data_IF_147238034338
#
_entry.id   IF_147238034338
#
_cell.length_a   1.000
_cell.length_b   1.000
_cell.length_c   1.000
_cell.angle_alpha   90.00
_cell.angle_beta   90.00
_cell.angle_gamma   90.00
#
_symmetry.space_group_name_H-M   'P 1'
#
loop_
_entity.id
_entity.type
_entity.pdbx_description
1 polymer ?
#
# COMPACT_ATOMS: atom_id res chain seq x y z
N UNK A 1 -1.20 16.43 24.81
CA UNK A 1 -2.81 15.35 25.08
C UNK A 1 -2.83 14.38 23.49
N UNK A 2 -2.99 13.37 23.56
CA UNK A 2 -3.34 12.66 21.91
C UNK A 2 -4.68 12.72 21.92
N UNK A 3 -5.35 13.60 21.30
CA UNK A 3 -6.63 13.64 20.39
C UNK A 3 -7.43 12.42 21.05
N UNK A 4 -8.33 11.80 21.22
CA UNK A 4 -9.00 10.33 20.83
C UNK A 4 -9.94 10.68 20.23
N UNK A 5 -9.99 9.94 19.36
CA UNK A 5 -11.39 9.79 18.27
C UNK A 5 -12.41 9.68 18.69
N UNK A 6 -13.33 10.68 18.03
CA UNK A 6 -14.92 11.09 18.30
C UNK A 6 -15.42 9.30 19.24
N UNK A 7 -16.18 9.26 19.88
CA UNK A 7 -17.15 8.48 20.91
C UNK A 7 -17.87 7.13 19.84
N UNK A 8 -17.44 6.88 18.85
CA UNK A 8 -17.86 6.81 18.06
C UNK A 8 -17.80 5.42 17.36
N UNK A 9 -16.22 4.86 17.26
CA UNK A 9 -15.33 3.93 17.36
C UNK A 9 -14.67 2.83 18.49
N UNK A 10 -15.50 2.26 19.12
CA UNK A 10 -15.29 0.90 19.96
C UNK A 10 -14.69 0.00 19.51
N UNK A 11 -14.38 -0.45 18.08
CA UNK A 11 -14.47 -1.93 17.63
C UNK A 11 -13.80 -1.28 16.01
N UNK A 12 -12.90 -2.88 15.91
CA UNK A 12 -12.19 -3.08 14.85
C UNK A 12 -12.90 -2.31 13.30
N UNK A 13 -14.69 -3.03 13.33
CA UNK A 13 -15.15 -2.95 12.33
C UNK A 13 -15.81 -1.60 12.34
N UNK A 14 -16.13 -0.70 13.45
CA UNK A 14 -16.72 0.22 13.10
C UNK A 14 -15.30 1.37 12.74
N UNK A 15 -14.42 1.44 12.76
CA UNK A 15 -13.20 2.02 12.34
C UNK A 15 -13.23 1.57 10.78
N UNK A 16 -13.17 0.27 10.19
CA UNK A 16 -12.95 0.04 9.08
C UNK A 16 -14.19 0.64 8.28
N UNK A 17 -15.19 0.19 8.68
CA UNK A 17 -16.36 1.14 8.22
C UNK A 17 -16.76 2.61 7.62
N UNK A 18 -16.20 3.36 9.19
CA UNK A 18 -15.64 4.63 9.14
C UNK A 18 -14.52 5.07 7.85
N UNK A 19 -13.45 4.14 7.65
CA UNK A 19 -12.52 4.79 6.85
C UNK A 19 -13.20 4.82 5.44
N UNK A 20 -14.08 3.48 5.20
CA UNK A 20 -14.35 2.98 3.67
C UNK A 20 -15.47 4.36 3.26
N UNK A 21 -15.93 4.68 4.30
CA UNK A 21 -17.49 5.41 3.86
C UNK A 21 -16.74 7.38 3.86
N UNK A 22 -15.61 7.29 4.14
CA UNK A 22 -14.71 8.67 4.01
C UNK A 22 -14.52 8.93 2.65
N UNK A 23 -14.69 7.49 1.94
CA UNK A 23 -14.05 7.92 0.67
C UNK A 23 -15.01 8.21 -0.84
N UNK A 24 -15.12 9.55 -0.44
CA UNK A 24 -16.56 9.72 -1.26
C UNK A 24 -15.55 10.45 -2.84
N UNK A 25 -16.14 10.53 -4.01
CA UNK A 25 -15.78 11.07 -5.30
C UNK A 25 -15.01 10.01 -6.05
N UNK A 26 -13.93 8.93 -6.07
CA UNK A 26 -13.75 8.76 -6.77
C UNK A 26 -14.39 7.51 -7.21
N UNK A 27 -14.73 6.52 -8.72
CA UNK A 27 -15.51 5.90 -9.27
C UNK A 27 -14.83 4.37 -9.05
N UNK A 28 -13.72 4.16 -8.48
CA UNK A 28 -13.31 2.82 -8.23
C UNK A 28 -12.21 3.49 -7.00
N UNK A 29 -12.26 2.21 -5.80
CA UNK A 29 -11.49 2.85 -4.66
C UNK A 29 -10.72 1.21 -4.40
N UNK A 30 -9.16 1.69 -5.09
CA UNK A 30 -8.66 0.07 -4.64
C UNK A 30 -7.79 0.05 -3.31
N UNK A 31 -8.46 -1.38 -2.23
CA UNK A 31 -7.41 -1.34 -1.31
C UNK A 31 -6.37 -2.79 -1.50
N UNK A 32 -5.31 -2.02 -1.73
CA UNK A 32 -4.02 -3.14 -2.08
C UNK A 32 -3.29 -3.09 -0.75
N UNK A 33 -3.30 -3.97 -0.34
CA UNK A 33 -2.74 -5.14 1.31
C UNK A 33 -1.54 -5.73 0.62
N UNK A 34 -0.72 -6.25 2.08
CA UNK A 34 0.36 -7.07 2.02
C UNK A 34 -0.15 -8.20 1.61
N UNK A 35 0.40 -9.36 1.30
CA UNK A 35 0.50 -10.60 2.03
C UNK A 35 1.34 -11.04 2.79
N UNK A 36 0.78 -12.04 3.32
CA UNK A 36 1.49 -12.80 4.37
C UNK A 36 1.70 -14.34 3.95
N UNK A 37 2.64 -14.28 3.76
CA UNK A 37 2.96 -15.92 2.83
C UNK A 37 4.29 -16.78 4.08
N UNK A 38 4.28 -17.46 4.22
CA UNK A 38 5.38 -18.65 5.32
C UNK A 38 6.70 -19.12 4.08
N UNK A 39 7.70 -18.62 4.94
CA UNK A 39 9.11 -18.54 4.09
C UNK A 39 9.27 -17.53 3.30
N UNK A 40 8.52 -16.53 2.98
CA UNK A 40 8.28 -15.28 2.36
C UNK A 40 10.06 -14.45 2.67
N UNK A 41 10.37 -13.58 2.32
CA UNK A 41 11.52 -12.45 2.32
C UNK A 41 10.88 -11.65 3.40
N UNK A 42 9.83 -11.34 3.93
CA UNK A 42 8.81 -10.75 4.40
C UNK A 42 9.61 -11.35 6.04
N UNK A 43 9.30 -13.26 6.21
CA UNK A 43 9.41 -13.06 7.34
C UNK A 43 10.64 -13.32 7.42
N UNK A 44 12.38 -14.01 6.52
CA UNK A 44 13.46 -13.59 7.13
C UNK A 44 13.96 -12.11 7.74
N UNK A 45 13.37 -11.02 6.60
CA UNK A 45 13.06 -9.78 7.30
C UNK A 45 12.70 -10.00 9.18
N UNK A 46 11.42 -10.09 9.33
CA UNK A 46 10.84 -10.31 10.81
C UNK A 46 12.07 -10.72 11.72
N UNK A 47 12.30 -11.98 11.41
CA UNK A 47 13.48 -12.48 12.02
C UNK A 47 14.84 -11.99 12.38
N UNK A 48 14.81 -10.92 11.23
CA UNK A 48 16.68 -10.31 11.49
C UNK A 48 15.62 -8.90 12.78
N UNK A 49 14.74 -8.59 12.78
CA UNK A 49 14.49 -7.66 13.37
C UNK A 49 13.70 -8.21 14.65
N UNK A 50 13.96 -8.97 15.37
CA UNK A 50 13.08 -10.46 15.97
C UNK A 50 13.58 -9.95 17.66
N UNK A 51 14.11 -8.48 17.63
CA UNK A 51 14.54 -8.34 19.38
C UNK A 51 13.59 -7.78 19.76
N UNK A 52 12.49 -6.46 19.60
CA UNK A 52 11.69 -5.38 20.21
C UNK A 52 10.82 -5.60 20.72
N UNK A 53 9.81 -6.86 20.54
CA UNK A 53 8.12 -6.71 21.25
C UNK A 53 7.41 -8.49 20.47
N UNK A 54 7.57 -9.28 21.70
CA UNK A 54 6.06 -10.49 21.26
C UNK A 54 4.83 -10.11 21.06
N UNK A 55 4.56 -10.12 19.83
CA UNK A 55 2.89 -10.40 19.54
C UNK A 55 2.45 -10.62 20.54
N UNK A 56 1.24 -10.66 20.58
CA UNK A 56 -0.18 -11.34 20.93
C UNK A 56 -1.49 -11.65 19.97
N UNK A 57 -1.44 -12.98 19.60
CA UNK A 57 -2.48 -12.92 18.90
C UNK A 57 -3.80 -12.75 19.28
N UNK A 58 -4.85 -11.86 18.69
CA UNK A 58 -6.48 -12.23 18.76
C UNK A 58 -7.11 -13.15 18.00
N UNK A 59 -7.36 -13.94 19.07
CA UNK A 59 -8.24 -15.12 18.76
C UNK A 59 -9.32 -14.52 18.59
N UNK A 60 -10.05 -14.94 17.47
CA UNK A 60 -11.48 -15.14 16.95
C UNK A 60 -11.77 -13.41 16.40
N UNK A 61 -10.87 -12.17 15.49
CA UNK A 61 -10.85 -11.43 15.12
C UNK A 61 -12.42 -11.15 14.58
N UNK A 62 -12.87 -9.90 15.11
CA UNK A 62 -14.29 -10.10 14.10
C UNK A 62 -14.43 -8.32 14.45
N UNK A 63 -15.52 -8.29 13.61
CA UNK A 63 -16.19 -6.68 12.89
C UNK A 63 -16.50 -6.04 15.05
N UNK A 64 -16.70 -7.06 15.80
CA UNK A 64 -16.92 -6.50 17.41
C UNK A 64 -15.69 -6.19 18.22
N UNK A 65 -14.97 -6.76 17.74
CA UNK A 65 -13.79 -6.64 18.47
C UNK A 65 -12.98 -5.55 19.20
N UNK A 66 -12.83 -5.09 20.00
CA UNK A 66 -12.60 -3.99 20.46
C UNK A 66 -11.10 -3.58 19.65
N UNK A 67 -10.99 -1.93 20.18
CA UNK A 67 -9.72 -1.78 19.29
C UNK A 67 -8.53 -1.84 20.10
N UNK A 68 -7.74 -2.80 19.85
CA UNK A 68 -6.58 -3.26 21.18
C UNK A 68 -5.61 -1.80 21.71
N UNK A 69 -5.66 -1.97 22.73
CA UNK A 69 -4.65 -0.62 23.47
C UNK A 69 -3.49 -0.85 23.34
N UNK A 70 -2.57 -1.96 23.07
CA UNK A 70 -1.48 -2.41 22.98
C UNK A 70 -0.85 -3.03 21.14
N UNK A 71 -1.45 -1.33 20.58
CA UNK A 71 -1.06 -1.75 18.98
C UNK A 71 -0.22 -2.46 18.38
N UNK A 72 1.19 -1.87 19.40
CA UNK A 72 2.74 -2.53 18.89
C UNK A 72 2.39 -3.88 19.24
N UNK A 73 1.77 -4.73 20.34
CA UNK A 73 1.68 -6.15 20.39
C UNK A 73 0.67 -6.70 19.03
N UNK A 74 -0.06 -5.83 18.76
CA UNK A 74 -0.76 -6.34 18.20
C UNK A 74 -0.26 -6.11 16.27
N UNK A 75 0.74 -5.32 15.95
CA UNK A 75 1.24 -5.06 14.53
C UNK A 75 2.50 -6.03 14.56
N UNK A 76 2.70 -6.66 15.71
CA UNK A 76 4.01 -7.84 15.92
C UNK A 76 3.87 -8.54 15.87
N UNK A 77 2.50 -9.18 15.78
CA UNK A 77 1.75 -10.48 15.48
C UNK A 77 1.27 -11.28 13.65
N UNK A 78 2.09 -11.60 13.00
CA UNK A 78 1.60 -11.88 11.31
C UNK A 78 0.38 -12.51 11.86
N UNK A 79 -0.32 -13.58 12.02
CA UNK A 79 -1.84 -13.59 12.43
C UNK A 79 -2.73 -12.93 12.52
N UNK A 80 -2.65 -11.71 13.33
CA UNK A 80 -2.91 -10.10 13.40
C UNK A 80 -3.35 -9.89 11.77
N UNK A 81 -2.03 -9.56 11.64
CA UNK A 81 -1.93 -8.44 10.58
C UNK A 81 -2.71 -9.17 9.58
N UNK A 82 -3.04 -10.32 9.37
CA UNK A 82 -3.79 -11.48 8.31
C UNK A 82 -5.32 -11.62 8.27
N UNK A 83 -5.74 -11.75 9.75
CA UNK A 83 -7.01 -11.72 10.31
C UNK A 83 -7.58 -10.06 10.39
N UNK A 84 -6.72 -9.43 10.65
CA UNK A 84 -7.27 -7.61 10.09
C UNK A 84 -7.27 -7.57 8.80
N UNK A 85 -6.78 -8.12 7.97
CA UNK A 85 -6.67 -8.34 6.24
C UNK A 85 -8.00 -8.76 5.61
N UNK A 86 -8.19 -9.82 6.39
CA UNK A 86 -9.63 -11.08 5.79
C UNK A 86 -11.24 -10.02 6.79
N UNK A 87 -10.55 -9.94 7.97
CA UNK A 87 -11.53 -8.75 8.74
C UNK A 87 -12.29 -7.58 7.59
N UNK A 88 -11.00 -6.74 7.08
CA UNK A 88 -11.59 -5.55 5.62
C UNK A 88 -11.92 -6.22 5.21
N UNK A 89 -11.52 -7.39 4.04
CA UNK A 89 -12.37 -7.66 3.31
C UNK A 89 -13.72 -8.05 3.38
N UNK A 90 -13.67 -8.92 4.69
CA UNK A 90 -15.43 -9.63 4.84
C UNK A 90 -16.24 -7.86 5.03
N UNK A 91 -15.65 -7.03 5.66
CA UNK A 91 -16.50 -5.32 6.05
C UNK A 91 -17.06 -5.04 4.39
N UNK A 92 -16.23 -5.13 3.73
CA UNK A 92 -16.29 -4.40 2.01
C UNK A 92 -16.96 -4.86 1.42
N UNK A 93 -17.36 -6.66 2.40
CA UNK A 93 -18.10 -7.55 1.17
C UNK A 93 -19.57 -7.53 1.87
N UNK A 94 -19.88 -6.84 2.67
CA UNK A 94 -20.53 -7.09 3.77
C UNK A 94 -21.65 -5.67 3.58
N UNK A 95 -20.55 -4.40 3.55
CA UNK A 95 -21.19 -3.29 3.80
C UNK A 95 -21.53 -2.24 2.39
N UNK A 96 -22.44 -1.95 2.38
CA UNK A 96 -22.77 -1.48 0.51
C UNK A 96 -21.79 0.07 1.00
N UNK A 97 -20.65 0.18 0.06
CA UNK A 97 -20.46 1.70 -0.03
C UNK A 97 -20.76 1.99 -1.40
N UNK A 98 -21.13 3.68 -1.70
CA UNK A 98 -21.36 3.70 -2.74
C UNK A 98 -20.77 3.57 -4.22
N UNK A 99 -19.18 3.43 -3.88
CA UNK A 99 -18.10 3.36 -4.61
C UNK A 99 -18.06 2.00 -4.92
N UNK A 100 -17.49 1.54 -6.21
CA UNK A 100 -17.17 -0.63 -6.45
C UNK A 100 -15.47 0.35 -5.62
N UNK A 101 -15.46 -0.78 -4.73
CA UNK A 101 -14.25 -0.90 -4.25
C UNK A 101 -13.26 -2.40 -4.83
N UNK A 102 -12.65 -2.72 -5.24
CA UNK A 102 -11.69 -3.56 -5.33
C UNK A 102 -10.84 -3.94 -4.20
N UNK A 103 -10.54 -5.20 -3.59
CA UNK A 103 -9.69 -5.52 -2.56
C UNK A 103 -8.68 -6.37 -3.05
N UNK A 104 -7.48 -5.77 -3.22
CA UNK A 104 -6.45 -6.84 -3.72
C UNK A 104 -6.38 -7.81 -2.55
N UNK A 105 -5.49 -9.13 -3.40
CA UNK A 105 -5.70 -10.68 -3.00
C UNK A 105 -5.27 -10.51 -1.54
N UNK A 106 -5.40 -11.27 -0.80
CA UNK A 106 -4.31 -11.85 0.05
C UNK A 106 -3.74 -13.10 -0.50
N UNK A 107 -2.71 -12.92 -0.64
CA UNK A 107 -1.39 -14.32 -0.82
C UNK A 107 -1.15 -15.02 0.72
N UNK A 108 -1.37 -15.90 0.64
CA UNK A 108 -0.96 -16.95 1.39
C UNK A 108 -0.27 -18.43 1.11
N UNK A 109 0.03 -19.17 1.68
CA UNK A 109 1.31 -19.85 0.96
C UNK A 109 0.55 -21.04 -0.04
N UNK A 110 -0.28 -21.44 -0.30
CA UNK A 110 -0.99 -22.29 -1.26
C UNK A 110 -1.99 -21.64 -1.80
N UNK A 111 -2.56 -20.54 -1.64
CA UNK A 111 -3.79 -19.82 -2.34
C UNK A 111 -3.67 -17.79 -2.54
N UNK A 112 -3.33 -17.72 -3.80
CA UNK A 112 -3.28 -16.30 -4.13
C UNK A 112 -4.81 -16.69 -4.26
N UNK A 113 -5.86 -15.58 -3.16
CA UNK A 113 -6.81 -14.64 -3.31
C UNK A 113 -7.01 -13.99 -4.60
N UNK A 114 -8.37 -13.98 -5.47
CA UNK A 114 -8.50 -13.34 -6.34
C UNK A 114 -8.56 -11.55 -6.23
N UNK A 115 -8.19 -10.98 -6.98
CA UNK A 115 -8.42 -9.18 -6.35
C UNK A 115 -10.58 -8.95 -6.38
N UNK A 116 -10.85 -8.45 -5.96
CA UNK A 116 -12.89 -8.80 -5.98
C UNK A 116 -13.20 -7.44 -5.53
N UNK A 117 -14.02 -7.03 -6.52
CA UNK A 117 -14.79 -6.41 -6.63
C UNK A 117 -16.27 -6.80 -6.42
N UNK A 118 -16.41 -5.46 -5.01
CA UNK A 118 -18.11 -5.37 -4.69
C UNK A 118 -19.14 -5.90 -5.20
N UNK A 119 -19.80 -7.17 -4.98
CA UNK A 119 -20.56 -7.76 -5.86
C UNK A 119 -19.94 -9.06 -6.51
N UNK A 120 -18.76 -9.65 -6.29
CA UNK A 120 -18.02 -10.43 -6.26
C UNK A 120 -17.99 -11.30 -7.47
N UNK A 121 -17.83 -10.01 -8.65
CA UNK A 121 -17.00 -9.82 -9.38
C UNK A 121 -15.52 -10.24 -9.41
N UNK A 122 -14.85 -11.23 -9.72
CA UNK A 122 -12.94 -11.28 -10.19
C UNK A 122 -12.61 -10.59 -10.92
N UNK A 123 -11.75 -9.84 -10.55
CA UNK A 123 -10.82 -9.22 -11.67
C UNK A 123 -9.75 -9.74 -11.84
N UNK A 124 -9.51 -11.31 -13.19
CA UNK A 124 -8.46 -11.97 -13.05
C UNK A 124 -7.10 -11.24 -13.38
N UNK A 125 -7.59 -9.90 -14.02
CA UNK A 125 -5.91 -8.89 -14.78
C UNK A 125 -4.83 -8.70 -13.23
N UNK A 126 -5.79 -8.34 -12.13
CA UNK A 126 -5.12 -8.20 -11.14
C UNK A 126 -4.75 -9.06 -9.86
N UNK A 127 -4.90 -10.33 -10.33
CA UNK A 127 -4.38 -11.59 -9.76
C UNK A 127 -3.06 -11.59 -10.24
N UNK A 128 -2.16 -11.94 -9.35
CA UNK A 128 -0.63 -11.14 -8.82
C UNK A 128 -0.22 -12.10 -7.75
N UNK A 129 1.28 -13.01 -7.61
CA UNK A 129 1.86 -13.46 -6.57
C UNK A 129 2.75 -12.31 -5.85
N UNK A 130 2.83 -10.77 -5.96
CA UNK A 130 3.47 -9.82 -5.72
C UNK A 130 2.99 -9.85 -4.36
N UNK A 131 3.80 -10.11 -2.96
CA UNK A 131 3.66 -9.78 -1.64
C UNK A 131 3.62 -8.62 -1.09
N UNK A 132 4.39 -7.96 -1.51
CA UNK A 132 4.23 -6.29 -1.58
C UNK A 132 3.13 -5.60 -1.64
N UNK A 133 2.45 -4.56 -1.18
CA UNK A 133 1.69 -3.83 -1.56
C UNK A 133 2.01 -2.69 -1.77
N UNK A 134 3.36 -2.24 -2.27
CA UNK A 134 3.58 -1.05 -2.50
C UNK A 134 4.24 -1.19 -4.49
N UNK A 135 4.42 -2.91 -4.42
CA UNK A 135 4.45 -3.25 -5.86
C UNK A 135 3.27 -3.52 -6.68
N UNK A 136 2.15 -4.45 -5.95
CA UNK A 136 1.35 -4.22 -6.20
C UNK A 136 0.38 -3.48 -6.67
N UNK A 137 0.43 -1.86 -6.44
CA UNK A 137 -0.12 -0.82 -6.58
C UNK A 137 -0.04 -0.44 -7.98
N UNK A 138 1.09 -0.90 -8.28
CA UNK A 138 1.47 -0.68 -10.29
C UNK A 138 0.51 -1.36 -10.68
N UNK A 139 0.49 -2.72 -10.25
CA UNK A 139 -0.65 -3.73 -11.54
C UNK A 139 -2.07 -2.90 -11.53
N UNK A 140 -2.44 -2.25 -10.02
CA UNK A 140 -3.77 -2.01 -10.08
C UNK A 140 -4.04 -0.37 -10.88
N UNK A 141 -2.81 0.54 -10.96
CA UNK A 141 -2.68 1.64 -11.81
C UNK A 141 -2.34 1.24 -12.89
N UNK A 142 -1.74 0.17 -13.64
CA UNK A 142 -1.97 -0.24 -14.78
C UNK A 142 -3.37 -0.80 -15.26
N UNK A 143 -4.21 -1.43 -14.83
CA UNK A 143 -5.62 -1.81 -14.61
C UNK A 143 -6.50 -0.23 -14.96
N UNK A 144 -6.21 0.34 -13.87
CA UNK A 144 -6.55 1.67 -14.13
C UNK A 144 -6.88 2.31 -15.46
N UNK A 145 -5.66 2.47 -15.97
CA UNK A 145 -5.09 3.61 -16.73
C UNK A 145 -5.56 2.66 -18.26
N UNK A 146 -5.40 1.32 -18.45
CA UNK A 146 -5.57 -0.05 -19.35
C UNK A 146 -6.44 -0.01 -20.18
N UNK A 147 -7.62 -0.74 -18.48
CA UNK A 147 -8.70 -1.47 -18.57
C UNK A 147 -10.15 -0.68 -18.64
N UNK A 148 -9.33 0.46 -17.71
CA UNK A 148 -10.87 1.38 -17.66
C UNK A 148 -10.15 2.82 -17.88
N UNK A 149 -9.46 2.71 -18.38
CA UNK A 149 -9.07 4.23 -19.05
C UNK A 149 -9.55 5.51 -18.44
N UNK A 150 -9.04 4.91 -16.88
CA UNK A 150 -9.04 6.51 -15.78
C UNK A 150 -7.80 7.37 -15.91
N UNK A 151 -8.21 8.73 -16.46
CA UNK A 151 -7.40 9.84 -16.54
C UNK A 151 -6.48 10.31 -15.23
N UNK A 152 -7.01 9.84 -13.81
CA UNK A 152 -6.45 10.16 -12.92
C UNK A 152 -6.06 8.91 -11.75
N UNK A 153 -5.51 8.75 -10.98
CA UNK A 153 -5.23 7.80 -10.07
C UNK A 153 -4.52 8.54 -8.52
N UNK A 154 -4.88 8.32 -7.41
CA UNK A 154 -4.87 8.77 -6.41
C UNK A 154 -4.61 7.68 -5.70
N UNK A 155 -2.77 7.82 -5.16
CA UNK A 155 -2.35 6.53 -4.30
C UNK A 155 -1.71 7.09 -2.93
N UNK A 156 -3.14 6.51 -1.84
CA UNK A 156 -2.79 6.83 -0.33
C UNK A 156 -1.87 6.15 -0.28
N UNK A 157 -0.80 6.31 -0.16
CA UNK A 157 0.77 5.57 0.86
C UNK A 157 1.59 6.27 1.15
N UNK A 158 2.29 6.02 2.26
CA UNK A 158 3.28 6.93 2.78
C UNK A 158 4.94 6.09 2.58
N UNK A 159 4.76 5.02 2.48
CA UNK A 159 5.65 4.50 1.97
C UNK A 159 7.01 4.71 0.86
N UNK A 160 8.34 4.77 1.16
CA UNK A 160 9.04 5.22 -0.15
C UNK A 160 9.32 4.67 -1.22
N UNK A 161 9.28 3.66 -0.96
CA UNK A 161 9.16 2.16 -2.31
C UNK A 161 7.88 2.25 -2.96
N UNK A 162 7.00 2.31 -2.39
CA UNK A 162 5.51 3.04 -3.39
C UNK A 162 5.79 4.39 -4.56
N UNK A 163 6.45 4.80 -3.47
CA UNK A 163 6.76 6.49 -4.31
C UNK A 163 7.69 5.94 -5.32
N UNK A 164 8.78 5.56 -4.94
CA UNK A 164 10.17 5.45 -5.92
C UNK A 164 9.53 4.05 -6.90
N UNK A 165 8.84 3.31 -7.13
CA UNK A 165 8.25 2.41 -7.85
C UNK A 165 6.98 3.47 -8.99
N UNK A 166 6.61 4.35 -8.12
CA UNK A 166 5.12 4.94 -9.06
C UNK A 166 5.98 6.28 -9.78
N UNK A 167 6.83 6.44 -9.10
CA UNK A 167 7.45 7.69 -10.62
C UNK A 167 8.80 7.61 -11.13
N UNK A 168 8.85 5.93 -11.29
CA UNK A 168 9.45 5.16 -12.01
C UNK A 168 8.64 5.17 -13.45
N UNK A 169 7.74 4.14 -13.35
CA UNK A 169 6.52 4.24 -14.33
C UNK A 169 5.62 4.72 -14.14
N UNK A 170 5.86 6.02 -13.61
CA UNK A 170 4.63 7.21 -14.42
C UNK A 170 4.33 7.39 -15.86
N UNK A 171 5.46 7.25 -16.59
CA UNK A 171 5.61 7.72 -18.15
C UNK A 171 5.27 6.48 -18.55
N UNK A 172 5.02 5.58 -18.05
CA UNK A 172 4.61 3.88 -18.90
C UNK A 172 2.88 4.00 -18.89
N UNK A 173 2.36 4.82 -17.55
CA UNK A 173 1.40 4.84 -17.64
C UNK A 173 0.31 6.37 -18.31
N UNK A 174 1.16 7.28 -18.58
CA UNK A 174 0.96 8.21 -19.32
C UNK A 174 0.47 7.67 -20.94
N UNK A 175 1.20 6.30 -21.29
CA UNK A 175 1.04 6.13 -22.88
C UNK A 175 -0.35 5.38 -22.87
N UNK A 176 -0.71 4.69 -21.99
CA UNK A 176 -2.35 4.56 -22.41
C UNK A 176 -3.60 5.35 -21.62
N UNK A 177 -3.10 6.80 -21.80
CA UNK A 177 -3.88 7.68 -21.41
C UNK A 177 -4.03 8.52 -19.76
N UNK A 178 -3.07 7.61 -19.25
CA UNK A 178 -2.84 8.13 -17.80
C UNK A 178 -2.21 9.92 -17.78
N UNK A 179 -3.41 10.97 -16.98
CA UNK A 179 -3.17 12.15 -16.99
C UNK A 179 -2.24 12.39 -15.52
N UNK A 180 -2.78 11.94 -14.34
CA UNK A 180 -2.14 12.54 -13.66
C UNK A 180 -2.40 11.22 -12.19
N UNK A 181 -1.18 11.13 -12.01
CA UNK A 181 -0.94 9.94 -10.57
C UNK A 181 -0.43 11.19 -9.31
N UNK A 182 -1.21 10.82 -8.50
CA UNK A 182 -1.03 12.15 -6.97
C UNK A 182 -0.44 10.82 -5.55
N UNK A 183 0.32 10.99 -6.03
CA UNK A 183 0.62 9.89 -4.12
C UNK A 183 0.86 11.08 -2.93
N UNK A 184 0.36 10.30 -2.21
CA UNK A 184 0.02 11.00 -0.49
C UNK A 184 1.42 10.85 0.01
N UNK A 185 2.06 11.82 0.76
CA UNK A 185 2.81 11.66 1.82
C UNK A 185 2.77 12.94 2.94
N UNK A 186 3.92 12.87 3.84
CA UNK A 186 3.27 13.38 5.13
C UNK A 186 2.59 12.54 5.79
N UNK A 187 2.34 12.62 7.45
CA UNK A 187 1.97 11.81 8.50
C UNK A 187 0.94 12.86 9.23
N UNK A 188 -0.06 12.36 9.80
CA UNK A 188 -0.65 12.96 11.15
C UNK A 188 -1.65 14.58 10.26
N UNK A 189 -1.27 15.51 10.60
CA UNK A 189 -2.06 16.93 9.96
C UNK A 189 -1.58 17.09 8.78
N UNK A 190 -0.13 16.93 8.56
CA UNK A 190 0.49 17.57 7.51
C UNK A 190 0.09 16.78 6.49
N UNK A 191 -0.66 15.50 6.09
CA UNK A 191 -0.72 15.02 4.71
C UNK A 191 -0.84 15.89 3.29
N UNK A 192 -0.17 15.67 2.58
CA UNK A 192 -0.43 16.42 1.24
C UNK A 192 -0.06 15.09 0.18
N UNK A 193 -0.67 15.88 -1.00
CA UNK A 193 -1.02 14.81 -2.70
C UNK A 193 0.20 15.24 -3.53
N UNK A 194 1.35 14.61 -3.43
CA UNK A 194 2.41 15.03 -4.78
C UNK A 194 2.14 14.80 -6.02
N UNK A 195 2.05 15.29 -6.80
CA UNK A 195 1.69 15.19 -8.71
C UNK A 195 2.63 14.70 -9.43
N UNK A 196 2.85 13.07 -9.52
CA UNK A 196 4.02 12.78 -10.00
C UNK A 196 4.67 12.87 -11.38
N UNK A 197 3.63 13.31 -12.38
CA UNK A 197 3.86 13.75 -13.36
C UNK A 197 4.25 15.01 -13.30
N UNK A 198 4.32 16.12 -12.82
CA UNK A 198 4.79 17.49 -12.69
C UNK A 198 6.59 17.75 -12.22
N UNK A 199 6.53 16.93 -11.38
CA UNK A 199 8.01 16.66 -10.57
C UNK A 199 8.66 15.64 -11.45
N UNK A 200 8.36 14.73 -12.46
CA UNK A 200 8.91 14.14 -13.72
C UNK A 200 9.19 15.19 -15.03
N UNK A 201 8.32 16.06 -15.38
CA UNK A 201 8.63 17.22 -16.52
C UNK A 201 9.59 17.79 -16.23
N UNK A 202 9.85 18.42 -14.47
CA UNK A 202 10.81 19.45 -13.95
C UNK A 202 12.16 18.33 -14.06
N UNK A 203 12.24 16.99 -13.64
CA UNK A 203 13.66 16.75 -13.37
C UNK A 203 14.23 15.68 -14.43
N UNK A 204 12.86 15.48 -15.26
CA UNK A 204 13.49 14.80 -16.42
C UNK A 204 13.52 13.03 -16.38
N UNK A 205 13.18 12.48 -17.40
CA UNK A 205 13.05 11.37 -17.69
C UNK A 205 13.88 10.27 -16.95
N UNK A 206 15.07 10.93 -17.28
CA UNK A 206 16.35 10.23 -16.48
C UNK A 206 16.69 10.44 -15.59
N UNK A 207 16.79 10.77 -14.75
CA UNK A 207 16.40 10.73 -13.09
C UNK A 207 15.55 10.59 -13.12
N UNK A 208 13.76 10.66 -13.30
CA UNK A 208 12.68 9.02 -12.57
C UNK A 208 13.28 8.13 -12.60
N UNK A 209 14.41 7.69 -13.82
CA UNK A 209 14.47 6.29 -14.28
C UNK A 209 15.80 6.18 -13.07
N UNK A 210 16.08 7.07 -12.60
CA UNK A 210 18.09 6.94 -11.58
C UNK A 210 17.22 6.50 -10.40
N UNK A 211 15.98 7.28 -9.75
CA UNK A 211 15.22 7.16 -8.63
C UNK A 211 15.15 5.68 -8.06
N UNK A 212 14.87 4.86 -8.90
CA UNK A 212 14.89 3.28 -8.58
C UNK A 212 15.64 3.14 -8.15
N UNK A 213 16.80 3.38 -9.07
CA UNK A 213 18.54 2.70 -8.61
C UNK A 213 18.88 3.30 -7.68
N UNK A 214 18.75 4.73 -7.13
CA UNK A 214 18.86 5.15 -5.95
C UNK A 214 18.28 4.64 -4.66
N UNK A 215 16.64 4.10 -4.94
CA UNK A 215 16.12 3.53 -3.84
C UNK A 215 16.91 2.52 -3.52
N UNK A 216 16.81 1.64 -4.33
CA UNK A 216 17.99 0.19 -4.57
C UNK A 216 19.01 0.39 -3.68
N UNK A 217 20.10 1.58 -4.21
CA UNK A 217 21.51 1.35 -3.87
C UNK A 217 21.36 1.84 -2.22
N UNK A 218 20.52 2.66 -1.96
CA UNK A 218 20.75 3.40 -0.58
C UNK A 218 19.66 2.95 0.63
N UNK A 219 19.33 1.45 0.44
CA UNK A 219 18.77 0.25 1.09
C UNK A 219 17.36 0.55 0.93
N UNK A 220 16.72 -0.56 0.66
CA UNK A 220 14.92 -1.10 0.84
C UNK A 220 15.36 -2.56 1.26
N UNK A 221 14.03 -2.51 1.71
CA UNK A 221 13.50 -4.22 2.85
C UNK A 221 14.78 -5.35 2.52
N UNK A 222 14.88 -5.44 0.93
CA UNK A 222 15.12 -6.37 0.11
C UNK A 222 17.23 -6.02 0.10
N UNK A 223 17.56 -4.98 0.51
CA UNK A 223 18.90 -4.89 -0.24
C UNK A 223 19.55 -3.67 1.05
N UNK A 224 20.88 -4.33 1.52
CA UNK A 224 21.42 -3.56 1.95
C UNK A 224 22.05 -2.20 1.55
N UNK A 225 22.35 -1.43 2.82
CA UNK A 225 21.73 0.16 2.39
C UNK A 225 23.90 0.37 1.77
N UNK A 226 24.07 0.95 0.29
CA UNK A 226 25.25 1.03 0.26
C UNK A 226 25.86 2.42 0.75
N UNK A 227 24.61 3.44 1.26
CA UNK A 227 24.83 4.70 1.38
C UNK A 227 23.57 5.27 1.72
N UNK A 228 23.84 6.81 1.87
CA UNK A 228 22.38 7.56 2.13
C UNK A 228 21.56 8.17 0.82
N UNK A 229 20.10 8.00 1.10
CA UNK A 229 19.33 8.30 -0.13
C UNK A 229 20.23 9.81 -0.78
N UNK A 230 20.19 10.38 0.50
CA UNK A 230 20.46 12.23 -0.17
C UNK A 230 22.44 11.69 -0.69
N UNK A 231 23.33 11.26 -0.52
CA UNK A 231 24.88 10.67 -0.68
C UNK A 231 24.30 10.28 -1.78
N UNK A 232 23.85 9.82 -2.40
CA UNK A 232 23.49 8.89 -3.52
C UNK A 232 22.93 9.66 -4.71
N UNK A 233 22.12 10.63 -4.34
CA UNK A 233 21.44 11.68 -5.81
C UNK A 233 22.33 13.04 -5.16
N UNK A 234 22.99 13.19 -4.60
CA UNK A 234 24.39 14.19 -4.66
C UNK A 234 25.54 13.92 -4.84
N UNK A 235 25.94 12.64 -5.27
CA UNK A 235 26.89 11.97 -6.05
C UNK A 235 27.49 12.27 -7.55
N UNK A 236 28.68 13.35 -7.52
CA UNK A 236 28.82 13.31 -9.15
C UNK A 236 29.74 12.47 -9.28
N UNK A 237 28.99 11.36 -10.20
CA UNK A 237 29.67 9.89 -10.77
C UNK A 237 30.98 10.28 -11.49
N UNK A 238 31.10 11.19 -12.18
CA UNK A 238 32.02 11.72 -13.40
C UNK A 238 33.83 11.99 -12.63
N UNK A 239 33.98 12.10 -11.36
CA UNK A 239 35.07 12.26 -10.30
C UNK A 239 35.70 11.07 -10.01
N UNK A 240 36.04 10.17 -10.94
CA UNK A 240 36.96 9.35 -10.65
C UNK A 240 38.09 8.98 -11.31
#
# INVERSE_FOLDING_TARGET
>A
MRHMPPAQFYTLGGVISSALSMCEGPEYIHLVQDSYVEMSLKEGERLQHGNEEKGIAIIDMSRDTPIPQHLNKLWASKENKRNLQLLVRDVMYNDVCANPIIASSVASDNEALPAIKIGNEVIPELFNWIEEADARVLAHVEWAARIKQFQIAVVMSNNTASFALLFHFTTYFQTPGMKEIWQQYGTGEKHRLFLLHQAISRLGTLQAKTMIKAHILTGDDCVNKVGTKHAAVTSDPEQL
#
